data_IF_225153388008
#
_entry.id   IF_225153388008
#
_cell.length_a   1.000
_cell.length_b   1.000
_cell.length_c   1.000
_cell.angle_alpha   90.00
_cell.angle_beta   90.00
_cell.angle_gamma   90.00
#
_symmetry.space_group_name_H-M   'P 1'
#
loop_
_entity.id
_entity.type
_entity.pdbx_description
1 polymer ?
#
# COMPACT_ATOMS: atom_id res chain seq x y z
N UNK A 1 -3.68 -9.99 35.21
CA UNK A 1 -5.04 -9.35 34.85
C UNK A 1 -5.17 -10.07 33.12
N UNK A 2 -6.79 -10.27 32.89
CA UNK A 2 -6.80 -10.12 31.71
C UNK A 2 -6.70 -8.47 31.19
N UNK A 3 -5.80 -7.90 30.07
CA UNK A 3 -5.81 -6.79 29.68
C UNK A 3 -7.07 -6.80 28.45
N UNK A 4 -8.04 -6.11 28.16
CA UNK A 4 -8.75 -6.38 27.03
C UNK A 4 -8.05 -5.19 26.07
N UNK A 5 -7.56 -5.77 24.66
CA UNK A 5 -6.91 -4.86 23.87
C UNK A 5 -8.02 -4.22 23.15
N UNK A 6 -7.82 -2.92 23.54
CA UNK A 6 -9.37 -2.12 23.38
C UNK A 6 -8.53 -1.31 21.87
N UNK A 7 -9.06 -1.71 20.72
CA UNK A 7 -8.69 -1.26 18.91
C UNK A 7 -9.20 0.34 18.95
N UNK A 8 -8.24 1.15 18.74
CA UNK A 8 -9.07 2.55 18.17
C UNK A 8 -10.00 2.68 17.42
N UNK A 9 -10.99 3.77 17.64
CA UNK A 9 -12.04 3.30 16.56
C UNK A 9 -11.79 3.96 15.42
N UNK A 10 -12.92 3.51 14.31
CA UNK A 10 -12.94 3.85 12.62
C UNK A 10 -14.50 4.37 12.57
N UNK A 11 -15.41 4.33 13.54
CA UNK A 11 -16.31 5.74 13.64
C UNK A 11 -16.29 6.22 12.46
N UNK A 12 -15.26 7.32 12.58
CA UNK A 12 -15.21 8.44 11.66
C UNK A 12 -14.85 8.31 10.60
N UNK A 13 -14.41 7.06 10.22
CA UNK A 13 -14.46 6.72 8.68
C UNK A 13 -15.65 6.13 8.24
N UNK A 14 -16.28 5.62 8.87
CA UNK A 14 -17.59 5.41 8.91
C UNK A 14 -18.90 6.21 7.98
N UNK A 15 -19.06 7.38 9.13
CA UNK A 15 -19.20 8.99 8.96
C UNK A 15 -18.85 9.20 7.61
N UNK A 16 -17.40 9.39 7.47
CA UNK A 16 -16.92 10.19 6.27
C UNK A 16 -17.48 9.11 4.84
N UNK A 17 -17.55 8.04 5.22
CA UNK A 17 -18.18 6.86 3.94
C UNK A 17 -19.54 7.15 3.66
N UNK A 18 -20.44 7.16 4.74
CA UNK A 18 -21.53 7.63 4.71
C UNK A 18 -22.12 8.40 3.95
N UNK A 19 -21.51 9.52 3.92
CA UNK A 19 -21.63 10.90 3.52
C UNK A 19 -20.87 10.96 1.97
N UNK A 20 -20.34 9.99 1.62
CA UNK A 20 -19.31 9.83 0.34
C UNK A 20 -20.14 9.38 -0.36
N UNK A 21 -21.27 8.44 0.00
CA UNK A 21 -22.17 7.39 -0.62
C UNK A 21 -22.99 8.35 -1.23
N UNK A 22 -23.47 9.48 -1.34
CA UNK A 22 -24.44 10.11 -1.27
C UNK A 22 -24.14 11.12 -2.48
N UNK A 23 -22.64 11.16 -2.54
CA UNK A 23 -22.01 12.05 -4.04
C UNK A 23 -21.35 11.23 -4.79
N UNK A 24 -21.66 9.54 -5.06
CA UNK A 24 -20.56 8.95 -5.91
C UNK A 24 -20.96 8.20 -6.70
N UNK A 25 -21.88 8.12 -7.02
CA UNK A 25 -22.58 7.03 -7.98
C UNK A 25 -22.89 7.57 -9.12
N UNK A 26 -21.52 8.14 -9.41
CA UNK A 26 -21.09 8.61 -10.96
C UNK A 26 -19.82 8.25 -11.14
N UNK A 27 -18.74 8.23 -10.12
CA UNK A 27 -17.55 8.08 -10.59
C UNK A 27 -16.75 6.96 -10.66
N UNK A 28 -16.27 6.41 -11.70
CA UNK A 28 -15.67 5.06 -11.88
C UNK A 28 -14.07 5.12 -10.36
N UNK A 29 -14.58 4.24 -10.09
CA UNK A 29 -13.72 3.79 -8.81
C UNK A 29 -12.55 2.55 -9.84
N UNK A 30 -11.45 3.05 -9.26
CA UNK A 30 -10.04 2.31 -9.48
C UNK A 30 -10.43 0.56 -9.44
N UNK A 31 -10.72 0.08 -10.39
CA UNK A 31 -10.67 -1.48 -10.55
C UNK A 31 -9.72 -2.16 -10.31
N UNK A 32 -10.08 -3.77 -9.24
CA UNK A 32 -9.04 -4.59 -8.88
C UNK A 32 -9.35 -5.71 -9.19
N UNK A 33 -8.30 -6.25 -10.05
CA UNK A 33 -7.90 -7.57 -10.72
C UNK A 33 -7.08 -8.56 -9.84
N UNK A 34 -7.03 -9.39 -9.37
CA UNK A 34 -5.97 -10.39 -8.49
C UNK A 34 -6.18 -11.40 -9.20
N UNK A 35 -4.67 -11.58 -9.92
CA UNK A 35 -5.08 -12.42 -10.66
C UNK A 35 -4.58 -14.16 -10.34
N UNK A 36 -3.29 -13.74 -9.25
CA UNK A 36 -3.26 -14.91 -8.32
C UNK A 36 -3.54 -15.05 -6.77
N UNK A 37 -4.90 -15.39 -6.88
CA UNK A 37 -5.22 -15.90 -5.07
C UNK A 37 -4.44 -16.35 -4.41
N UNK A 38 -3.08 -17.44 -4.85
CA UNK A 38 -2.28 -17.66 -4.02
C UNK A 38 -1.62 -17.21 -3.57
N UNK A 39 -0.69 -16.29 -4.42
CA UNK A 39 0.23 -14.97 -3.70
C UNK A 39 -0.26 -13.72 -3.45
N UNK A 40 -1.70 -13.42 -3.66
CA UNK A 40 -2.59 -12.34 -3.02
C UNK A 40 -3.76 -12.59 -2.59
N UNK A 41 -3.86 -13.55 -1.63
CA UNK A 41 -5.33 -14.09 -0.65
C UNK A 41 -6.09 -12.92 -0.40
N UNK A 42 -6.13 -11.68 -0.16
CA UNK A 42 -6.81 -10.40 -0.41
C UNK A 42 -5.83 -9.02 -0.87
N UNK A 43 -6.72 -8.38 -1.59
CA UNK A 43 -6.05 -6.77 -2.45
C UNK A 43 -7.37 -5.84 -1.81
N UNK A 44 -7.26 -4.48 -1.24
CA UNK A 44 -8.45 -3.66 -0.96
C UNK A 44 -7.35 -2.45 -0.95
N UNK A 45 -8.22 -1.25 -1.33
CA UNK A 45 -7.90 -0.56 -1.96
C UNK A 45 -9.05 0.33 -1.13
N UNK A 46 -8.68 2.04 -0.96
CA UNK A 46 -9.45 2.82 -1.12
C UNK A 46 -8.82 4.85 -2.23
N UNK A 47 -9.65 5.30 -2.72
CA UNK A 47 -9.30 6.10 -3.18
C UNK A 47 -9.57 7.59 -2.81
N UNK A 48 -8.46 8.41 -2.20
CA UNK A 48 -9.30 9.62 -1.56
C UNK A 48 -8.66 10.59 -2.24
N UNK A 49 -9.42 11.64 -2.45
CA UNK A 49 -9.38 12.98 -3.54
C UNK A 49 -9.00 13.83 -2.43
N UNK A 50 -8.56 14.93 -3.73
CA UNK A 50 -8.22 16.17 -3.18
C UNK A 50 -7.50 16.33 -2.18
N UNK A 51 -6.19 15.33 -2.00
CA UNK A 51 -5.41 15.32 -0.63
C UNK A 51 -4.31 16.20 -1.59
N UNK A 52 -3.68 17.09 -0.10
CA UNK A 52 -2.60 18.00 -0.20
C UNK A 52 -1.43 17.62 0.65
N UNK A 53 -0.55 16.91 0.26
CA UNK A 53 0.98 16.26 0.14
C UNK A 53 1.93 17.41 0.76
N UNK A 54 2.05 17.03 2.19
CA UNK A 54 2.93 18.36 2.95
C UNK A 54 3.42 17.79 4.23
N UNK A 55 4.07 18.53 5.04
CA UNK A 55 4.91 18.02 5.91
C UNK A 55 4.13 17.96 7.06
N UNK A 56 4.34 16.50 7.39
CA UNK A 56 3.03 15.81 8.48
C UNK A 56 2.87 17.04 9.77
N UNK A 57 2.11 16.79 10.32
CA UNK A 57 2.06 17.25 11.68
C UNK A 57 2.83 17.14 12.80
N UNK A 58 2.95 17.84 13.82
CA UNK A 58 4.18 17.22 14.84
C UNK A 58 3.68 16.26 15.39
N UNK A 59 2.37 16.05 16.33
CA UNK A 59 2.33 14.85 16.41
C UNK A 59 2.20 13.43 16.30
N UNK A 60 2.31 13.35 14.76
CA UNK A 60 2.70 12.22 13.90
C UNK A 60 4.19 12.25 13.61
N UNK A 61 4.88 13.51 13.52
CA UNK A 61 6.34 13.05 13.56
C UNK A 61 6.90 12.52 14.68
N UNK A 62 6.50 13.12 15.66
CA UNK A 62 6.93 12.90 17.40
C UNK A 62 6.91 11.51 17.35
N UNK A 63 5.95 10.94 16.66
CA UNK A 63 5.58 9.17 16.97
C UNK A 63 6.31 8.40 16.55
N UNK A 64 6.02 9.02 14.75
CA UNK A 64 7.25 8.45 13.72
C UNK A 64 8.57 8.10 14.55
N UNK A 65 9.13 9.66 14.91
CA UNK A 65 10.80 9.55 15.28
C UNK A 65 11.18 8.69 16.74
N UNK A 66 9.97 8.62 17.64
CA UNK A 66 9.94 7.78 18.96
C UNK A 66 9.90 6.11 18.41
N UNK A 67 9.44 5.82 17.20
CA UNK A 67 9.78 4.74 16.38
C UNK A 67 10.89 3.95 15.78
N UNK A 68 12.13 5.26 15.56
CA UNK A 68 12.75 5.18 15.10
C UNK A 68 12.60 5.06 13.27
N UNK A 69 11.47 6.09 13.47
CA UNK A 69 11.47 6.28 11.97
C UNK A 69 11.77 7.89 11.75
N UNK A 70 11.91 8.08 10.13
CA UNK A 70 12.30 9.15 10.01
C UNK A 70 10.84 9.89 9.05
N UNK A 71 9.96 10.85 9.22
CA UNK A 71 9.49 11.54 8.87
C UNK A 71 9.81 11.89 7.35
N UNK A 72 8.75 12.04 5.94
CA UNK A 72 8.44 11.89 5.02
C UNK A 72 8.07 13.44 4.47
N UNK A 73 6.06 12.97 4.87
CA UNK A 73 5.12 13.54 4.35
C UNK A 73 4.06 13.24 4.78
N UNK A 74 3.32 13.81 5.03
CA UNK A 74 1.62 13.62 5.69
C UNK A 74 1.33 12.01 4.86
N UNK A 75 1.06 11.81 3.87
CA UNK A 75 0.48 10.28 3.15
C UNK A 75 1.38 9.31 3.41
N UNK A 76 2.69 9.07 3.30
CA UNK A 76 3.55 8.31 3.58
C UNK A 76 3.25 8.12 4.94
N UNK A 77 3.90 9.19 5.96
CA UNK A 77 3.93 9.35 7.43
C UNK A 77 2.65 8.63 8.15
N UNK A 78 1.46 9.04 7.55
CA UNK A 78 0.04 8.35 7.98
C UNK A 78 0.29 6.70 7.50
N UNK A 79 0.40 6.20 6.36
CA UNK A 79 0.94 4.83 6.24
C UNK A 79 1.57 3.92 6.86
N UNK A 80 2.78 4.75 7.19
CA UNK A 80 4.01 4.27 8.49
C UNK A 80 3.57 4.20 9.93
N UNK A 81 2.37 4.86 10.28
CA UNK A 81 1.85 5.08 11.55
C UNK A 81 1.05 3.89 11.53
N UNK A 82 0.26 3.67 10.73
CA UNK A 82 -0.73 2.68 11.07
C UNK A 82 -0.20 1.47 10.53
N UNK A 83 1.10 0.73 9.95
CA UNK A 83 1.79 -0.17 10.17
C UNK A 83 2.14 -0.71 11.40
N UNK A 84 2.82 0.22 12.19
CA UNK A 84 3.29 0.42 13.29
C UNK A 84 1.94 0.11 14.31
N UNK A 85 1.05 1.00 14.30
CA UNK A 85 0.45 0.93 15.37
C UNK A 85 -0.98 -0.46 14.80
N UNK A 86 -0.85 -1.23 14.05
CA UNK A 86 -1.54 -2.38 13.44
C UNK A 86 -1.11 -3.71 12.97
N UNK A 87 0.35 -3.46 12.58
CA UNK A 87 1.14 -4.47 11.59
C UNK A 87 0.78 -5.06 10.56
N UNK A 88 0.00 -3.76 9.80
CA UNK A 88 -0.81 -4.03 8.47
C UNK A 88 0.14 -2.87 7.74
N UNK A 89 1.29 -3.64 6.73
CA UNK A 89 1.35 -2.26 5.93
C UNK A 89 1.12 -1.94 4.68
N UNK A 90 0.76 -0.65 4.60
CA UNK A 90 -0.07 0.04 3.39
C UNK A 90 1.14 0.89 2.64
N UNK A 91 0.47 0.76 1.31
CA UNK A 91 1.22 1.73 0.35
C UNK A 91 0.46 2.74 -0.38
N UNK A 92 0.78 3.49 -0.72
CA UNK A 92 0.07 4.64 -1.51
C UNK A 92 0.10 4.80 -2.79
N UNK A 93 -0.22 4.88 -4.08
CA UNK A 93 -0.04 5.49 -5.04
C UNK A 93 -0.70 6.79 -5.40
N UNK A 94 -0.04 7.23 -6.41
CA UNK A 94 -0.87 8.36 -7.47
C UNK A 94 -1.77 7.66 -8.22
N UNK A 95 -2.94 8.36 -7.81
CA UNK A 95 -4.41 7.11 -8.19
C UNK A 95 -4.27 8.14 -10.16
N UNK A 96 -3.58 9.36 -9.83
CA UNK A 96 -4.06 9.92 -11.76
C UNK A 96 -3.11 9.07 -12.68
N UNK A 97 -1.86 8.39 -11.77
CA UNK A 97 -0.95 7.70 -12.69
C UNK A 97 -1.46 6.21 -12.60
N UNK A 98 -2.52 5.62 -12.40
CA UNK A 98 -3.23 4.19 -12.24
C UNK A 98 -3.60 4.19 -13.91
N UNK A 99 -2.99 3.84 -14.64
CA UNK A 99 -3.35 3.61 -16.14
C UNK A 99 -4.53 2.77 -16.03
N UNK A 100 -5.47 3.37 -17.10
CA UNK A 100 -6.66 2.42 -17.35
C UNK A 100 -7.52 2.59 -16.18
N UNK A 101 -7.36 3.13 -15.01
CA UNK A 101 -8.43 2.84 -13.60
C UNK A 101 -8.44 1.77 -13.17
N UNK A 102 -7.15 0.71 -12.98
CA UNK A 102 -7.26 -0.59 -13.17
C UNK A 102 -6.33 -1.22 -12.60
N UNK A 103 -5.97 -1.88 -11.34
CA UNK A 103 -4.88 -1.97 -10.49
C UNK A 103 -5.24 -3.91 -10.87
N UNK A 104 -4.04 -4.36 -11.75
CA UNK A 104 -3.92 -6.15 -11.71
C UNK A 104 -2.72 -6.54 -10.82
N UNK A 105 -3.05 -7.33 -10.05
CA UNK A 105 -1.88 -7.92 -9.36
C UNK A 105 -1.64 -9.63 -10.14
N UNK A 106 -0.27 -9.63 -10.46
CA UNK A 106 0.02 -10.85 -11.52
C UNK A 106 1.51 -11.00 -11.45
N UNK A 107 2.34 -11.49 -11.88
CA UNK A 107 3.44 -11.23 -12.29
C UNK A 107 3.63 -11.23 -14.02
N UNK A 108 4.83 -10.65 -13.76
CA UNK A 108 5.59 -10.14 -15.26
C UNK A 108 6.69 -11.05 -15.98
N UNK A 109 6.63 -10.86 -17.34
CA UNK A 109 7.87 -12.10 -18.15
C UNK A 109 9.14 -11.39 -17.11
N UNK A 110 9.85 -13.07 -17.06
CA UNK A 110 11.17 -12.80 -17.18
C UNK A 110 11.73 -12.10 -17.68
N UNK A 111 12.86 -11.28 -16.72
CA UNK A 111 13.46 -10.18 -17.16
C UNK A 111 13.04 -8.59 -17.17
N UNK A 112 11.43 -8.78 -17.11
CA UNK A 112 11.13 -7.58 -17.50
C UNK A 112 11.64 -6.40 -16.44
N UNK A 113 12.33 -5.30 -17.46
CA UNK A 113 13.28 -3.92 -16.25
C UNK A 113 11.85 -3.13 -15.64
N UNK A 114 12.34 -2.94 -14.43
CA UNK A 114 11.32 -2.47 -13.16
C UNK A 114 12.37 -1.32 -12.18
N UNK A 115 11.92 0.14 -12.24
CA UNK A 115 12.44 0.61 -11.71
C UNK A 115 12.22 1.14 -9.64
N UNK A 116 12.46 0.83 -9.10
CA UNK A 116 12.36 1.10 -7.90
C UNK A 116 12.37 2.70 -7.11
N UNK A 117 11.47 2.70 -5.97
CA UNK A 117 11.97 4.50 -5.24
C UNK A 117 12.88 4.93 -5.17
N UNK A 118 13.83 3.77 -5.04
CA UNK A 118 14.85 4.45 -4.81
C UNK A 118 15.92 4.96 -5.76
N UNK A 119 15.68 4.69 -7.25
CA UNK A 119 15.93 4.55 -7.98
C UNK A 119 16.63 3.87 -8.67
N UNK A 120 16.89 2.71 -8.32
CA UNK A 120 17.92 1.31 -8.89
C UNK A 120 16.93 0.29 -9.47
N UNK A 121 17.44 -0.11 -10.70
CA UNK A 121 17.03 -0.99 -11.66
C UNK A 121 16.90 -2.34 -11.34
N UNK A 122 15.93 -2.73 -11.38
CA UNK A 122 15.93 -4.32 -11.43
C UNK A 122 15.64 -5.41 -12.72
N UNK A 123 15.95 -6.63 -12.57
CA UNK A 123 14.98 -7.36 -13.65
C UNK A 123 14.21 -7.94 -12.94
N UNK A 124 12.81 -8.15 -13.24
CA UNK A 124 11.84 -8.72 -12.59
C UNK A 124 11.96 -10.64 -12.84
N UNK A 125 11.73 -11.70 -11.95
CA UNK A 125 11.17 -12.71 -12.37
C UNK A 125 9.54 -12.66 -12.30
N UNK A 126 9.43 -14.41 -13.27
CA UNK A 126 8.19 -14.79 -13.79
C UNK A 126 7.58 -14.83 -12.37
N UNK A 127 8.07 -14.97 -11.21
CA UNK A 127 8.07 -15.33 -9.62
C UNK A 127 7.66 -14.43 -8.73
N UNK A 128 8.07 -13.26 -9.51
CA UNK A 128 7.86 -12.07 -8.88
C UNK A 128 6.33 -11.12 -8.82
N UNK A 129 5.47 -11.27 -7.45
CA UNK A 129 4.06 -10.59 -7.69
C UNK A 129 4.07 -9.33 -7.63
N UNK A 130 3.48 -8.52 -8.78
CA UNK A 130 3.65 -7.20 -8.86
C UNK A 130 2.12 -6.60 -9.11
N UNK A 131 1.97 -5.33 -8.44
CA UNK A 131 0.98 -4.32 -8.74
C UNK A 131 0.96 -3.85 -10.26
N UNK A 132 0.32 -3.66 -10.53
CA UNK A 132 0.46 -3.49 -12.10
C UNK A 132 -1.11 -2.28 -12.30
N UNK A 133 -0.72 -0.91 -13.24
CA UNK A 133 -1.95 -0.71 -14.38
C UNK A 133 -1.83 -1.74 -15.16
N UNK A 134 -2.94 -0.76 -16.07
CA UNK A 134 -3.03 -1.63 -16.94
C UNK A 134 -1.86 -2.05 -18.24
N UNK A 135 -1.19 -1.40 -18.57
CA UNK A 135 0.20 -0.99 -19.02
C UNK A 135 1.49 -1.66 -18.35
N UNK A 136 1.76 -1.22 -17.08
CA UNK A 136 3.42 -1.62 -16.80
C UNK A 136 2.70 -2.06 -15.35
N UNK A 137 4.37 -2.58 -14.81
CA UNK A 137 4.19 -2.95 -13.37
C UNK A 137 4.59 -1.24 -12.67
N UNK A 138 3.81 -1.54 -11.38
CA UNK A 138 3.71 -0.18 -10.33
C UNK A 138 4.50 -0.54 -9.07
N UNK A 139 4.40 -1.45 -8.39
CA UNK A 139 5.23 -1.81 -7.41
C UNK A 139 5.46 -3.54 -7.16
N UNK A 140 6.77 -3.53 -6.64
CA UNK A 140 7.04 -5.39 -6.44
C UNK A 140 6.43 -5.46 -5.04
N UNK A 141 4.47 -6.21 -5.25
CA UNK A 141 3.82 -6.84 -4.15
C UNK A 141 4.56 -7.35 -2.89
N UNK A 142 3.95 -6.37 -1.80
CA UNK A 142 4.34 -6.23 -0.28
C UNK A 142 5.68 -6.45 0.05
N UNK A 143 6.96 -5.51 -1.47
CA UNK A 143 8.17 -5.54 -1.21
C UNK A 143 8.90 -4.21 -1.49
N UNK A 144 8.51 -3.42 -2.28
CA UNK A 144 8.90 -2.29 -3.08
C UNK A 144 8.43 -1.79 -3.88
N UNK A 145 7.84 -0.18 -3.54
CA UNK A 145 7.04 0.84 -4.27
C UNK A 145 7.92 0.93 -6.09
N UNK A 146 7.77 1.04 -7.21
CA UNK A 146 7.89 1.68 -8.44
C UNK A 146 8.03 3.48 -7.96
N UNK A 147 9.09 4.08 -9.08
CA UNK A 147 9.06 5.44 -9.01
C UNK A 147 8.36 5.82 -9.74
N UNK A 148 7.47 5.17 -10.76
CA UNK A 148 7.09 6.36 -11.94
C UNK A 148 5.55 6.52 -10.83
N UNK A 149 5.08 5.70 -10.26
CA UNK A 149 3.66 5.57 -9.66
C UNK A 149 3.47 6.08 -8.05
N UNK A 150 4.64 6.36 -7.20
CA UNK A 150 4.92 7.16 -6.30
C UNK A 150 3.99 8.29 -6.07
N UNK A 151 3.58 8.74 -4.75
CA UNK A 151 3.19 10.08 -4.47
C UNK A 151 4.40 11.06 -4.24
N UNK A 152 3.99 12.31 -4.81
CA UNK A 152 4.89 13.49 -4.78
C UNK A 152 3.99 14.08 -4.55
N UNK A 153 4.87 15.63 -4.35
CA UNK A 153 4.16 16.94 -3.88
C UNK A 153 2.85 17.54 -4.47
N UNK A 154 3.11 16.66 -5.79
CA UNK A 154 2.00 17.45 -6.97
C UNK A 154 0.63 16.26 -6.87
N UNK A 155 0.93 15.59 -6.23
CA UNK A 155 -0.33 14.48 -5.98
C UNK A 155 -1.37 15.28 -5.26
N UNK A 156 -2.56 14.95 -5.82
CA UNK A 156 -4.43 15.67 -5.36
C UNK A 156 -4.72 14.02 -5.35
N UNK A 157 -4.94 12.80 -6.28
CA UNK A 157 -5.98 12.16 -5.52
C UNK A 157 -5.19 10.89 -5.39
N UNK A 158 -5.21 10.03 -4.32
CA UNK A 158 -4.14 9.01 -3.50
C UNK A 158 -5.14 7.44 -4.12
N UNK A 159 -4.31 6.17 -4.20
CA UNK A 159 -5.19 5.29 -4.21
C UNK A 159 -4.57 4.33 -2.68
N UNK A 160 -5.21 4.22 -1.86
CA UNK A 160 -4.41 3.64 -0.21
C UNK A 160 -4.94 2.26 -0.97
N UNK A 161 -3.33 1.22 -0.76
CA UNK A 161 -3.56 -0.02 -0.68
C UNK A 161 -3.54 -0.70 0.28
N UNK A 162 -4.36 -1.56 0.80
CA UNK A 162 -3.77 -2.68 1.92
C UNK A 162 -3.64 -4.28 1.57
N UNK A 163 -3.29 -5.06 1.46
CA UNK A 163 -3.33 -6.10 0.80
C UNK A 163 -3.21 -7.21 2.19
N UNK A 164 -3.19 -8.66 1.76
CA UNK A 164 -2.51 -9.88 2.52
C UNK A 164 -1.85 -10.32 1.30
N UNK A 165 -0.23 -10.45 1.48
CA UNK A 165 0.39 -11.51 0.76
C UNK A 165 0.98 -12.72 0.90
N UNK A 166 1.01 -13.51 0.13
CA UNK A 166 1.91 -14.78 1.02
C UNK A 166 3.11 -14.46 1.19
N UNK A 167 3.41 -15.24 2.57
CA UNK A 167 4.71 -14.77 3.19
C UNK A 167 6.03 -15.45 2.03
N UNK A 168 5.03 -16.76 1.75
CA UNK A 168 6.81 -17.37 1.09
C UNK A 168 7.15 -16.50 -0.20
N UNK A 169 5.85 -15.95 -1.04
CA UNK A 169 6.48 -14.86 -2.24
C UNK A 169 7.15 -13.85 -2.04
N UNK A 170 6.29 -13.40 -0.89
CA UNK A 170 7.51 -11.64 -0.59
C UNK A 170 8.81 -12.35 -0.01
N UNK A 171 9.01 -13.02 0.87
CA UNK A 171 10.24 -13.85 1.16
C UNK A 171 11.30 -13.93 -0.30
N UNK A 172 10.81 -14.59 -0.93
CA UNK A 172 11.78 -15.43 -2.25
C UNK A 172 11.97 -13.91 -3.16
N UNK A 173 11.19 -13.16 -3.43
CA UNK A 173 11.05 -11.99 -4.22
C UNK A 173 12.24 -11.36 -3.23
N UNK A 174 11.68 -11.59 -2.43
CA UNK A 174 13.12 -9.58 -1.18
C UNK A 174 14.49 -10.62 -1.46
N UNK A 175 14.41 -11.36 -1.24
CA UNK A 175 15.86 -12.73 -1.69
C UNK A 175 16.31 -11.98 -2.91
N UNK A 176 15.54 -12.71 -4.09
CA UNK A 176 15.84 -12.92 -5.04
C UNK A 176 16.33 -11.19 -5.68
N UNK A 177 15.58 -10.24 -5.20
CA UNK A 177 15.58 -8.64 -5.72
C UNK A 177 16.53 -8.03 -4.42
N UNK A 178 17.01 -8.61 -3.64
CA UNK A 178 18.31 -8.14 -2.81
C UNK A 178 17.81 -7.00 -2.25
N UNK A 179 16.23 -6.78 -1.89
CA UNK A 179 15.32 -5.73 -0.95
C UNK A 179 15.01 -6.10 -0.30
N UNK A 180 15.10 -5.30 1.23
CA UNK A 180 14.56 -5.77 2.21
C UNK A 180 13.88 -4.02 2.75
N UNK A 181 13.03 -4.24 3.53
CA UNK A 181 11.77 -3.02 3.63
C UNK A 181 11.29 -3.21 5.20
N UNK A 182 10.40 -2.72 5.75
CA UNK A 182 9.60 -2.49 6.74
C UNK A 182 8.40 -3.37 6.38
N UNK A 183 7.71 -3.06 5.28
CA UNK A 183 6.92 -4.18 4.45
C UNK A 183 7.17 -5.49 4.45
N UNK A 184 8.43 -6.09 3.79
CA UNK A 184 8.60 -6.90 3.25
C UNK A 184 8.77 -8.11 4.56
N UNK A 185 9.67 -7.37 5.48
CA UNK A 185 9.79 -7.86 7.17
C UNK A 185 8.38 -8.26 7.50
N UNK A 186 7.20 -7.82 7.29
CA UNK A 186 6.21 -8.13 7.93
C UNK A 186 5.69 -9.03 7.04
N UNK A 187 5.00 -8.82 5.75
CA UNK A 187 4.89 -9.82 4.93
C UNK A 187 5.35 -10.84 5.05
N UNK A 188 6.58 -11.31 5.31
CA UNK A 188 7.21 -12.58 4.98
C UNK A 188 6.68 -13.12 6.41
N UNK A 189 6.41 -12.51 7.29
CA UNK A 189 6.04 -13.31 8.63
C UNK A 189 4.72 -13.54 8.84
N UNK A 190 4.01 -12.63 7.73
CA UNK A 190 2.69 -13.23 7.71
C UNK A 190 1.59 -12.07 8.61
N UNK A 191 1.02 -11.60 7.76
CA UNK A 191 -0.10 -10.54 8.19
C UNK A 191 -1.44 -11.04 8.24
N UNK A 192 -2.46 -10.48 9.36
CA UNK A 192 -3.49 -11.26 9.62
C UNK A 192 -4.72 -10.83 8.46
N UNK A 193 -5.45 -11.66 7.72
CA UNK A 193 -6.18 -11.41 6.59
C UNK A 193 -7.37 -10.60 7.23
N UNK A 194 -7.77 -10.51 8.15
CA UNK A 194 -9.09 -10.48 9.11
C UNK A 194 -8.88 -8.46 9.73
N UNK A 195 -7.92 -8.51 9.16
CA UNK A 195 -7.08 -6.79 9.94
C UNK A 195 -7.06 -6.25 9.08
N UNK A 196 -6.95 -6.62 7.59
CA UNK A 196 -7.23 -5.91 6.35
C UNK A 196 -8.39 -4.39 6.87
N UNK A 197 -9.20 -4.95 6.65
CA UNK A 197 -10.14 -3.95 6.45
C UNK A 197 -10.31 -2.91 8.10
N UNK A 198 -10.00 -3.69 8.43
CA UNK A 198 -9.89 -2.93 10.14
C UNK A 198 -9.00 -1.58 9.92
N UNK A 199 -7.56 -2.12 9.47
CA UNK A 199 -6.30 -1.13 8.87
C UNK A 199 -6.65 -0.29 7.85
N UNK A 200 -7.32 -0.42 6.93
CA UNK A 200 -8.12 0.30 5.69
C UNK A 200 -8.65 1.91 6.43
N UNK A 201 -9.29 0.94 7.48
CA UNK A 201 -10.67 2.31 7.72
C UNK A 201 -10.03 3.16 8.75
N UNK A 202 -8.29 2.85 9.52
CA UNK A 202 -7.76 3.58 10.56
C UNK A 202 -7.23 4.40 10.33
#
# INVERSE_FOLDING_TARGET
LPHELIKPSVEKFDEVLAADKAVSANESAIQIEVENIEACPRYSGITIKGVTVKESPEWLKTRLQAAGMRPINNIVDITNFILHETCVPMHTFDADKIKGGKIVVKTCPEGTPFITLDGNEHKLSERDLMICNTEEPMCIAGVFGGLESGTTEETKNVFLECACFNPTWVRKTARRQQLSTDASFRYERGVDINNIPYALRR
#
